data_IF_858390414999
#
_entry.id   IF_858390414999
#
_cell.length_a   1.000
_cell.length_b   1.000
_cell.length_c   1.000
_cell.angle_alpha   90.00
_cell.angle_beta   90.00
_cell.angle_gamma   90.00
#
_symmetry.space_group_name_H-M   'P 1'
#
loop_
_entity.id
_entity.type
_entity.pdbx_description
1 polymer ?
#
# COMPACT_ATOMS: atom_id res chain seq x y z
N UNK A 1 -5.21 5.93 6.12
CA UNK A 1 -5.90 4.49 6.86
C UNK A 1 -5.35 3.58 7.14
N UNK A 2 -6.37 3.35 8.33
CA UNK A 2 -5.73 1.77 8.94
C UNK A 2 -6.52 0.53 8.37
N UNK A 3 -5.63 -0.68 8.20
CA UNK A 3 -6.00 -2.12 7.84
C UNK A 3 -5.48 -2.84 9.05
N UNK A 4 -6.55 -4.06 9.69
CA UNK A 4 -5.70 -5.27 10.09
C UNK A 4 -5.89 -6.21 9.88
N UNK A 5 -4.64 -6.96 9.22
CA UNK A 5 -5.02 -7.60 8.77
C UNK A 5 -5.23 -8.82 9.03
N UNK A 6 -6.06 -9.69 8.22
CA UNK A 6 -6.89 -10.57 8.35
C UNK A 6 -6.38 -11.99 7.69
N UNK A 7 -7.18 -13.24 8.36
CA UNK A 7 -6.42 -14.96 7.60
C UNK A 7 -6.82 -14.21 5.98
N UNK A 8 -7.67 -14.20 5.53
CA UNK A 8 -7.41 -13.59 3.96
C UNK A 8 -6.31 -12.76 3.49
N UNK A 9 -5.85 -12.13 4.00
CA UNK A 9 -4.55 -11.29 3.73
C UNK A 9 -3.33 -12.28 3.41
N UNK A 10 -3.11 -13.20 4.07
CA UNK A 10 -1.86 -14.44 4.27
C UNK A 10 -1.63 -14.64 3.05
N UNK A 11 -0.54 -14.91 2.44
CA UNK A 11 -0.22 -16.53 1.82
C UNK A 11 -0.05 -17.60 2.60
N UNK A 12 0.76 -18.66 1.73
CA UNK A 12 0.82 -20.03 1.94
C UNK A 12 1.85 -20.16 3.17
N UNK A 13 2.88 -18.76 3.00
CA UNK A 13 4.01 -18.88 4.16
C UNK A 13 3.20 -18.28 5.37
N UNK A 14 1.76 -17.45 5.39
CA UNK A 14 1.67 -16.85 6.72
C UNK A 14 1.53 -15.62 6.91
N UNK A 15 2.49 -15.10 5.64
CA UNK A 15 2.97 -13.54 5.86
C UNK A 15 1.68 -12.72 5.06
N UNK A 16 1.19 -11.36 5.10
CA UNK A 16 0.27 -10.59 4.62
C UNK A 16 1.29 -11.04 2.90
N UNK A 17 0.09 -11.20 2.06
CA UNK A 17 0.59 -10.99 0.78
C UNK A 17 0.63 -9.96 -0.11
N UNK A 18 2.09 -10.20 -0.99
CA UNK A 18 2.31 -8.82 -1.62
C UNK A 18 1.57 -7.92 -2.20
N UNK A 19 0.81 -9.17 -2.94
CA UNK A 19 -0.72 -8.35 -3.42
C UNK A 19 -1.20 -7.37 -2.61
N UNK A 20 -1.62 -7.32 -1.66
CA UNK A 20 -3.01 -7.02 -0.72
C UNK A 20 -2.07 -6.05 -0.42
N UNK A 21 -0.59 -5.69 -0.27
CA UNK A 21 -0.45 -4.39 0.02
C UNK A 21 -0.58 -3.32 -1.27
N UNK A 22 -0.14 -3.76 -2.38
CA UNK A 22 -0.58 -2.52 -3.51
C UNK A 22 -2.54 -2.35 -3.67
N UNK A 23 -3.22 -3.66 -3.49
CA UNK A 23 -4.75 -3.31 -3.21
C UNK A 23 -5.14 -2.01 -1.87
N UNK A 24 -4.04 -2.38 -0.71
CA UNK A 24 -4.55 -1.09 0.07
C UNK A 24 -3.83 0.29 -0.32
N UNK A 25 -2.82 0.31 -1.25
CA UNK A 25 -3.10 1.71 -1.68
C UNK A 25 -3.62 2.29 -2.83
N UNK A 26 -4.37 1.44 -3.78
CA UNK A 26 -5.40 1.40 -4.76
C UNK A 26 -6.45 1.84 -3.72
N UNK A 27 -6.61 1.51 -2.60
CA UNK A 27 -8.15 1.77 -2.36
C UNK A 27 -7.95 3.09 -1.41
N UNK A 28 -6.57 3.92 -1.90
CA UNK A 28 -6.97 5.04 -1.62
C UNK A 28 -7.45 6.60 -2.60
N UNK A 29 -7.39 5.67 -3.92
CA UNK A 29 -8.08 6.57 -5.14
C UNK A 29 -9.50 5.82 -5.29
N UNK A 30 -10.48 6.90 -5.71
CA UNK A 30 -12.25 6.84 -5.57
C UNK A 30 -11.93 6.15 -7.33
N UNK A 31 -13.16 5.07 -7.20
CA UNK A 31 -13.29 4.40 -8.65
C UNK A 31 -13.58 5.42 -10.14
N UNK A 32 -13.77 6.89 -10.06
CA UNK A 32 -14.01 7.57 -10.54
C UNK A 32 -12.57 7.91 -10.69
N UNK A 33 -11.69 8.69 -9.91
CA UNK A 33 -10.26 9.29 -10.00
C UNK A 33 -9.41 8.45 -10.94
N UNK A 34 -9.33 6.51 -10.72
CA UNK A 34 -9.29 5.83 -11.42
C UNK A 34 -9.45 5.49 -12.91
N UNK A 35 -10.78 5.97 -13.10
CA UNK A 35 -11.52 6.14 -14.20
C UNK A 35 -10.41 7.24 -15.45
N UNK A 36 -10.92 8.28 -14.72
CA UNK A 36 -10.12 9.42 -15.52
C UNK A 36 -8.40 9.64 -15.68
N UNK A 37 -7.62 8.83 -14.36
CA UNK A 37 -5.93 8.89 -14.31
C UNK A 37 -6.01 7.22 -14.61
N UNK A 38 -5.98 6.46 -15.23
CA UNK A 38 -5.45 5.11 -14.88
C UNK A 38 -4.05 4.59 -14.33
N UNK A 39 -3.99 4.11 -13.89
CA UNK A 39 -2.62 3.84 -12.67
C UNK A 39 -1.82 2.95 -14.18
N UNK A 40 -0.36 4.05 -14.16
CA UNK A 40 0.63 3.78 -15.10
C UNK A 40 2.11 3.09 -14.80
N UNK A 41 2.03 3.26 -13.59
CA UNK A 41 3.41 2.95 -12.95
C UNK A 41 2.93 2.98 -11.24
N UNK A 42 3.30 1.32 -10.85
CA UNK A 42 3.61 0.91 -9.29
C UNK A 42 5.26 0.67 -8.92
N UNK A 43 5.45 1.06 -7.62
CA UNK A 43 6.72 0.64 -7.49
C UNK A 43 6.49 0.36 -5.80
N UNK A 44 7.12 -0.78 -5.80
CA UNK A 44 7.04 -1.58 -4.22
C UNK A 44 8.47 -1.81 -3.92
N UNK A 45 8.78 -1.53 -2.16
CA UNK A 45 9.80 -2.09 -1.66
C UNK A 45 9.29 -2.40 -0.33
N UNK A 46 9.80 -3.67 -0.26
CA UNK A 46 9.31 -4.57 1.09
C UNK A 46 10.03 -4.28 1.94
N UNK A 47 10.19 -4.04 3.18
CA UNK A 47 11.10 -4.01 3.94
C UNK A 47 10.94 -5.00 5.16
N UNK A 48 9.67 -5.57 5.59
CA UNK A 48 9.86 -6.41 6.72
C UNK A 48 8.52 -7.19 6.07
N UNK A 49 8.15 -7.80 6.64
CA UNK A 49 6.94 -8.97 6.76
C UNK A 49 5.77 -8.64 8.16
N UNK A 50 5.16 -8.30 7.50
CA UNK A 50 3.33 -8.67 8.77
C UNK A 50 2.57 -9.80 8.58
N UNK A 51 2.18 -10.25 9.45
CA UNK A 51 1.44 -10.98 10.21
C UNK A 51 0.22 -10.90 10.06
N UNK A 52 -0.86 -11.80 10.80
CA UNK A 52 -2.34 -11.69 10.98
C UNK A 52 -2.52 -11.16 12.38
N UNK A 53 -3.46 -10.04 12.26
CA UNK A 53 -3.88 -9.54 13.57
C UNK A 53 -2.72 -8.30 13.84
N UNK A 54 -1.99 -7.72 12.83
CA UNK A 54 -1.15 -6.85 12.28
C UNK A 54 -2.05 -5.71 12.28
N UNK A 55 -1.78 -4.34 13.22
CA UNK A 55 -1.96 -3.28 12.06
C UNK A 55 -1.32 -2.26 11.21
N UNK A 56 -1.87 -2.56 10.05
CA UNK A 56 -1.40 -1.93 9.03
C UNK A 56 -1.72 -0.06 9.04
N UNK A 57 -1.01 0.59 9.58
CA UNK A 57 -1.06 1.97 9.31
C UNK A 57 -0.57 2.46 7.79
N UNK A 58 -1.34 3.22 6.69
CA UNK A 58 -0.76 3.64 5.62
C UNK A 58 -0.97 4.81 5.78
N UNK A 59 0.04 5.42 5.11
CA UNK A 59 0.58 7.27 5.02
C UNK A 59 0.48 7.36 3.47
N UNK A 60 0.22 8.91 3.19
CA UNK A 60 0.12 9.25 1.82
C UNK A 60 0.99 10.47 1.82
N UNK A 61 1.37 10.46 0.93
CA UNK A 61 1.93 12.39 0.33
C UNK A 61 2.48 12.18 -1.19
N UNK A 62 2.09 13.02 -1.83
CA UNK A 62 2.50 13.84 -3.21
C UNK A 62 4.32 14.30 -3.24
N UNK A 63 4.51 13.35 -4.54
CA UNK A 63 6.09 13.62 -4.97
C UNK A 63 5.85 15.18 -5.16
N UNK A 64 6.53 15.75 -3.93
CA UNK A 64 6.62 17.87 -4.47
C UNK A 64 7.34 17.90 -6.40
N UNK A 65 8.30 16.81 -6.79
CA UNK A 65 8.66 16.68 -7.95
C UNK A 65 7.71 16.46 -9.28
N UNK A 66 6.69 15.71 -8.69
CA UNK A 66 6.04 14.82 -9.81
C UNK A 66 4.46 14.61 -9.15
N UNK A 67 3.90 15.53 -9.42
CA UNK A 67 2.27 15.75 -9.24
C UNK A 67 1.45 14.51 -9.00
N UNK A 68 1.81 13.88 -9.85
CA UNK A 68 1.19 12.21 -10.85
C UNK A 68 1.19 11.20 -10.09
N UNK A 69 2.79 11.52 -9.09
CA UNK A 69 3.51 10.54 -8.17
C UNK A 69 2.78 10.50 -6.91
N UNK A 70 2.39 9.78 -6.62
CA UNK A 70 1.77 9.46 -5.37
C UNK A 70 2.77 8.36 -4.43
N UNK A 71 3.18 8.38 -3.30
CA UNK A 71 3.54 8.21 -2.17
C UNK A 71 3.18 7.28 -0.82
N UNK A 72 3.27 6.37 -1.00
CA UNK A 72 2.76 5.70 0.09
C UNK A 72 3.81 4.96 1.41
N UNK A 73 3.41 4.73 2.56
CA UNK A 73 4.31 4.34 3.25
C UNK A 73 3.32 3.64 4.30
N UNK A 74 3.41 2.03 4.27
CA UNK A 74 2.92 1.21 5.34
C UNK A 74 3.50 1.01 6.67
N UNK A 75 3.39 1.30 7.50
CA UNK A 75 4.09 0.48 9.03
C UNK A 75 3.04 -0.32 10.23
N UNK A 76 3.49 -1.17 11.00
CA UNK A 76 3.08 -1.40 12.00
C UNK A 76 3.45 -1.07 12.93
N UNK A 77 2.89 -0.49 13.71
CA UNK A 77 3.79 0.72 14.73
C UNK A 77 4.62 1.61 14.15
N UNK A 78 6.11 1.27 14.49
CA UNK A 78 7.37 1.85 14.44
C UNK A 78 8.12 1.38 13.34
N UNK A 79 7.60 0.10 12.45
CA UNK A 79 8.35 -0.36 11.75
C UNK A 79 7.74 -0.60 10.67
N UNK A 80 8.49 0.12 9.62
CA UNK A 80 8.20 0.16 7.91
C UNK A 80 8.12 -0.80 7.32
N UNK A 81 6.90 -1.33 7.00
CA UNK A 81 6.74 -2.46 6.51
C UNK A 81 7.19 -3.20 5.00
N UNK A 82 6.43 -1.99 4.12
CA UNK A 82 6.47 -1.72 2.78
C UNK A 82 6.17 0.11 2.61
N UNK A 83 7.13 0.19 1.43
CA UNK A 83 7.17 1.46 0.88
C UNK A 83 6.51 1.19 -0.69
N UNK A 84 5.73 1.96 -1.21
CA UNK A 84 5.54 2.12 -2.32
C UNK A 84 5.18 3.89 -3.11
N UNK A 85 5.14 3.64 -4.79
CA UNK A 85 4.42 4.54 -5.16
C UNK A 85 3.57 4.25 -6.19
N UNK A 86 2.64 5.28 -6.26
CA UNK A 86 1.47 5.08 -7.91
C UNK A 86 1.45 6.36 -8.16
N UNK A 87 1.65 6.03 -10.10
CA UNK A 87 1.66 7.00 -10.55
C UNK A 87 0.46 6.78 -11.45
N UNK A 88 -0.40 7.86 -11.22
CA UNK A 88 -1.77 7.90 -12.39
C UNK A 88 -1.28 8.65 -13.78
#
# INVERSE_FOLDING_TARGET
LTHKAAYSDLDINGHVNSIRYIELLLDYFSAEQMREHPVHRIEMAYCLESYCGDTLEVYHDIDSKNADRHLFEIKCGEKVIVKGSVQL
#
